data_IF_254764080542
#
_entry.id   IF_254764080542
#
_cell.length_a   1.000
_cell.length_b   1.000
_cell.length_c   1.000
_cell.angle_alpha   90.00
_cell.angle_beta   90.00
_cell.angle_gamma   90.00
#
_symmetry.space_group_name_H-M   'P 1'
#
loop_
_entity.id
_entity.type
_entity.pdbx_description
1 polymer ?
#
# COMPACT_ATOMS: atom_id res chain seq x y z
N UNK A 1 -10.45 -37.32 -3.65
CA UNK A 1 -11.48 -36.15 -3.54
C UNK A 1 -10.85 -35.12 -3.21
N UNK A 2 -10.26 -34.18 -4.16
CA UNK A 2 -9.86 -32.87 -3.98
C UNK A 2 -10.99 -32.32 -3.26
N UNK A 3 -11.38 -31.42 -2.34
CA UNK A 3 -12.36 -30.17 -2.25
C UNK A 3 -11.25 -28.98 -2.93
N UNK A 4 -12.10 -29.03 -4.01
CA UNK A 4 -11.67 -27.32 -4.23
C UNK A 4 -12.18 -26.24 -3.70
N UNK A 5 -11.50 -25.76 -3.01
CA UNK A 5 -12.00 -24.73 -1.86
C UNK A 5 -11.89 -23.32 -3.26
N UNK A 6 -12.92 -22.80 -3.91
CA UNK A 6 -13.37 -21.72 -4.08
C UNK A 6 -12.93 -20.49 -3.81
N UNK A 7 -11.55 -20.45 -4.28
CA UNK A 7 -10.94 -19.00 -3.82
C UNK A 7 -10.94 -17.89 -4.93
N UNK A 8 -11.71 -16.78 -4.02
CA UNK A 8 -11.32 -15.49 -4.70
C UNK A 8 -10.01 -14.70 -4.54
N UNK A 9 -9.80 -14.52 -3.52
CA UNK A 9 -8.31 -13.92 -3.14
C UNK A 9 -7.85 -14.54 -2.08
N UNK A 10 -6.08 -14.44 -2.01
CA UNK A 10 -5.17 -14.61 -1.70
C UNK A 10 -4.13 -14.22 -0.94
N UNK A 11 -4.17 -13.04 0.26
CA UNK A 11 -2.91 -12.15 0.40
C UNK A 11 -1.81 -12.84 0.81
N UNK A 12 -0.46 -12.85 0.05
CA UNK A 12 0.72 -12.95 0.73
C UNK A 12 1.63 -11.99 1.31
N UNK A 13 1.65 -12.07 2.49
CA UNK A 13 2.56 -10.80 3.00
C UNK A 13 3.54 -11.60 2.64
N UNK A 14 4.96 -10.34 2.85
CA UNK A 14 6.76 -10.58 2.62
C UNK A 14 6.69 -10.53 4.22
N UNK A 15 7.97 -10.86 4.30
CA UNK A 15 8.34 -11.02 5.83
C UNK A 15 9.39 -9.98 6.30
N UNK A 16 8.78 -8.69 5.44
CA UNK A 16 9.53 -7.14 5.60
C UNK A 16 10.54 -6.79 4.90
N UNK A 17 10.94 -6.09 4.52
CA UNK A 17 11.82 -5.80 3.46
C UNK A 17 12.53 -4.00 3.26
N UNK A 18 12.98 -3.85 2.88
CA UNK A 18 13.63 -2.49 2.31
C UNK A 18 12.69 -1.60 1.13
N UNK A 19 12.84 -0.59 0.53
CA UNK A 19 12.23 0.14 -1.13
C UNK A 19 12.14 -0.23 -1.84
N UNK A 20 13.79 -1.69 -1.62
CA UNK A 20 13.82 -2.23 -2.89
C UNK A 20 12.41 -3.84 -3.64
N UNK A 21 11.90 -3.72 -2.00
CA UNK A 21 11.15 -5.08 -2.17
C UNK A 21 10.45 -5.42 -3.21
N UNK A 22 9.68 -6.37 -3.97
CA UNK A 22 8.56 -6.29 -4.93
C UNK A 22 8.73 -8.10 -5.08
N UNK A 23 7.09 -8.09 -5.40
CA UNK A 23 6.81 -9.54 -5.63
C UNK A 23 7.21 -9.74 -7.18
N UNK A 24 7.36 -10.91 -7.40
CA UNK A 24 7.65 -11.59 -8.71
C UNK A 24 5.96 -11.54 -9.45
N UNK A 25 5.79 -11.07 -10.24
CA UNK A 25 4.30 -11.58 -11.50
C UNK A 25 4.12 -13.11 -11.76
N UNK A 26 5.18 -13.78 -11.71
CA UNK A 26 4.70 -15.68 -11.06
C UNK A 26 4.31 -15.69 -9.77
N UNK A 27 4.07 -14.74 -8.49
CA UNK A 27 3.34 -15.05 -7.58
C UNK A 27 2.25 -13.98 -7.07
N UNK A 28 1.63 -12.75 -7.59
CA UNK A 28 1.20 -11.57 -7.14
C UNK A 28 0.61 -10.85 -8.30
N UNK A 29 -0.44 -11.43 -8.60
CA UNK A 29 -1.32 -10.32 -9.70
C UNK A 29 -1.48 -9.00 -9.53
N UNK A 30 -1.24 -8.40 -8.13
CA UNK A 30 -1.76 -6.80 -7.62
C UNK A 30 -0.88 -6.91 -6.60
N UNK A 31 -0.31 -5.86 -6.30
CA UNK A 31 0.84 -5.53 -5.21
C UNK A 31 0.75 -3.96 -4.52
N UNK A 32 -0.04 -4.80 -3.42
CA UNK A 32 0.14 -3.38 -2.04
C UNK A 32 1.12 -2.78 -1.48
N UNK A 33 1.71 -2.06 -1.52
CA UNK A 33 2.91 -1.82 -0.70
C UNK A 33 2.69 -0.74 0.41
N UNK A 34 3.02 -0.98 1.65
CA UNK A 34 2.72 -0.39 2.88
C UNK A 34 3.99 0.23 3.48
N UNK A 35 4.22 1.37 3.48
CA UNK A 35 4.92 2.60 4.31
C UNK A 35 4.03 3.33 6.00
N UNK A 36 4.57 2.96 6.86
CA UNK A 36 4.01 4.15 8.05
C UNK A 36 4.73 5.74 8.13
N UNK A 37 4.28 6.45 8.33
CA UNK A 37 4.40 7.71 8.97
C UNK A 37 6.15 7.71 9.55
N UNK A 38 6.14 6.79 10.68
CA UNK A 38 6.97 7.29 11.75
C UNK A 38 8.46 6.45 11.03
N UNK A 39 7.95 5.64 10.03
CA UNK A 39 9.06 5.58 9.56
C UNK A 39 9.90 7.18 8.86
N UNK A 40 9.24 8.02 8.95
CA UNK A 40 9.31 9.34 8.56
C UNK A 40 9.28 10.35 7.58
N UNK A 41 8.74 11.47 7.38
CA UNK A 41 8.46 12.13 6.31
C UNK A 41 9.11 11.91 5.22
N UNK A 42 10.59 11.51 4.86
CA UNK A 42 10.97 11.40 3.21
C UNK A 42 11.13 10.37 3.05
N UNK A 43 10.50 9.25 3.80
CA UNK A 43 9.77 7.88 2.43
C UNK A 43 9.60 7.70 1.34
N UNK A 44 8.31 8.75 1.35
CA UNK A 44 7.81 8.86 0.02
C UNK A 44 9.30 9.03 -1.14
N UNK A 45 10.08 10.40 -1.18
CA UNK A 45 11.06 10.74 -1.76
C UNK A 45 12.06 9.99 -2.14
N UNK A 46 12.39 8.90 -1.23
CA UNK A 46 13.52 8.09 -1.10
C UNK A 46 13.00 6.76 -2.37
N UNK A 47 11.62 6.88 -2.21
CA UNK A 47 11.17 5.61 -3.65
C UNK A 47 11.67 4.65 -3.94
N UNK A 48 12.14 3.64 -4.77
CA UNK A 48 12.04 2.36 -4.69
C UNK A 48 10.93 2.17 -5.41
N UNK A 49 10.64 0.34 -6.08
CA UNK A 49 9.36 0.19 -7.01
C UNK A 49 8.50 -0.64 -6.00
N UNK A 50 8.79 -0.50 -4.70
CA UNK A 50 8.11 -0.22 -3.84
C UNK A 50 6.97 1.12 -3.30
N UNK A 51 7.45 1.77 -3.58
CA UNK A 51 6.67 3.48 -3.74
C UNK A 51 6.56 3.66 -5.43
N UNK A 52 7.15 3.51 -6.00
CA UNK A 52 6.82 3.80 -7.07
C UNK A 52 6.32 3.33 -8.55
N UNK A 53 6.17 1.77 -7.98
CA UNK A 53 5.60 0.74 -8.71
C UNK A 53 4.59 0.43 -8.67
N UNK A 54 4.42 -0.25 -7.28
CA UNK A 54 3.27 -0.76 -6.81
C UNK A 54 2.07 -0.54 -7.60
N UNK A 55 0.87 -1.74 -7.60
CA UNK A 55 -0.33 -1.26 -7.86
C UNK A 55 -1.54 -0.55 -7.05
N UNK A 56 -0.95 -0.64 -5.60
CA UNK A 56 -1.63 0.37 -4.53
C UNK A 56 -0.69 0.70 -3.58
N UNK A 57 -0.24 2.16 -3.12
CA UNK A 57 0.51 2.34 -1.69
C UNK A 57 -0.65 2.47 -0.94
N UNK A 58 -0.05 2.02 0.23
CA UNK A 58 -0.57 2.43 1.38
C UNK A 58 0.43 3.54 2.16
N UNK A 59 -0.16 4.49 3.25
CA UNK A 59 0.45 5.12 4.08
C UNK A 59 -0.26 4.97 5.26
N UNK A 60 0.44 4.01 5.93
CA UNK A 60 -0.33 3.83 7.17
C UNK A 60 0.30 4.60 8.76
N UNK A 61 -0.42 4.65 9.50
CA UNK A 61 -0.41 5.27 11.34
C UNK A 61 -0.48 6.75 10.98
N UNK A 62 -1.79 7.71 10.25
CA UNK A 62 -1.53 9.01 10.10
C UNK A 62 -1.20 9.79 11.54
N UNK A 63 -1.79 9.16 12.51
CA UNK A 63 -2.14 9.30 13.74
C UNK A 63 -0.82 9.40 14.88
N UNK A 64 0.20 9.01 13.87
CA UNK A 64 1.71 9.06 14.73
C UNK A 64 2.28 10.30 13.82
N UNK A 65 1.67 11.03 13.06
CA UNK A 65 2.42 12.47 12.53
C UNK A 65 3.11 13.33 13.30
N UNK A 66 2.17 13.53 14.38
CA UNK A 66 2.12 14.77 15.16
C UNK A 66 3.60 14.77 16.14
N UNK A 67 3.72 13.58 16.56
CA UNK A 67 4.78 12.69 17.50
C UNK A 67 6.32 12.36 17.30
N UNK A 68 6.66 11.90 15.55
CA UNK A 68 7.77 11.99 14.86
C UNK A 68 7.86 13.10 14.32
N UNK A 69 6.94 14.16 13.90
CA UNK A 69 7.46 15.46 13.51
C UNK A 69 7.40 15.13 11.76
N UNK A 70 6.56 14.95 10.99
CA UNK A 70 6.15 14.47 9.89
C UNK A 70 5.08 15.26 9.75
N UNK A 71 5.16 15.78 8.44
CA UNK A 71 4.00 16.65 7.49
C UNK A 71 3.41 15.59 6.65
N UNK A 72 1.89 15.14 6.82
CA UNK A 72 1.22 14.61 6.03
C UNK A 72 1.29 15.02 4.38
N UNK A 73 1.20 16.79 4.37
CA UNK A 73 1.30 17.54 3.26
C UNK A 73 2.51 16.81 2.65
N UNK A 74 3.44 17.42 3.05
CA UNK A 74 4.72 16.93 2.67
C UNK A 74 4.85 15.46 1.89
N UNK A 75 4.43 14.50 2.82
CA UNK A 75 4.34 12.94 2.29
C UNK A 75 3.33 13.20 0.79
N UNK A 76 2.00 14.01 1.39
CA UNK A 76 0.83 13.30 -0.22
C UNK A 76 1.95 13.84 -1.36
N UNK A 77 2.90 15.33 -1.60
CA UNK A 77 2.97 15.97 -2.43
C UNK A 77 4.60 15.37 -2.82
N UNK A 78 5.42 14.30 -2.35
CA UNK A 78 6.28 14.02 -2.44
C UNK A 78 5.81 12.62 -3.09
N UNK A 79 4.80 11.82 -2.60
CA UNK A 79 4.05 10.73 -3.14
C UNK A 79 3.60 10.82 -4.49
N UNK A 80 2.57 11.72 -4.55
CA UNK A 80 1.94 12.31 -5.54
C UNK A 80 3.06 12.40 -7.15
N UNK A 81 4.39 12.77 -6.40
CA UNK A 81 5.72 13.14 -7.22
C UNK A 81 6.12 11.93 -7.56
N UNK A 82 6.36 11.20 -6.98
CA UNK A 82 7.35 9.92 -7.48
C UNK A 82 5.74 8.75 -8.18
N UNK A 83 4.59 8.79 -7.67
CA UNK A 83 3.64 7.95 -8.34
C UNK A 83 2.79 8.28 -9.50
N UNK A 84 3.22 9.63 -10.08
CA UNK A 84 1.98 9.90 -11.28
C UNK A 84 0.75 9.51 -10.35
N UNK A 85 0.04 8.86 -11.39
CA UNK A 85 -1.09 8.70 -11.51
C UNK A 85 -1.69 7.38 -10.94
N UNK A 86 -0.55 6.65 -10.35
CA UNK A 86 -1.26 5.35 -9.57
C UNK A 86 -1.50 5.72 -8.58
N UNK A 87 -2.55 4.85 -7.86
CA UNK A 87 -3.13 5.20 -6.56
C UNK A 87 -2.68 4.76 -5.43
N UNK A 88 -2.76 5.42 -4.42
CA UNK A 88 -2.07 5.19 -3.03
C UNK A 88 -3.43 5.81 -2.05
N UNK A 89 -3.42 5.78 -0.74
CA UNK A 89 -3.69 6.08 0.51
C UNK A 89 -2.83 6.25 1.72
N UNK A 90 -3.13 7.71 2.56
CA UNK A 90 -3.19 7.97 3.40
C UNK A 90 -4.35 6.85 4.61
N UNK A 91 -3.98 5.90 5.53
CA UNK A 91 -4.63 5.14 6.49
C UNK A 91 -4.06 5.27 8.00
N UNK A 92 -5.37 5.21 8.59
CA UNK A 92 -5.09 4.78 10.17
C UNK A 92 -6.08 3.72 10.39
N UNK A 93 -4.96 2.38 10.32
CA UNK A 93 -5.52 1.32 10.58
C UNK A 93 -5.92 0.64 11.95
N UNK A 94 -5.95 1.43 12.41
CA UNK A 94 -6.51 0.99 14.06
C UNK A 94 -8.10 2.14 14.74
N UNK A 95 -8.20 2.50 13.53
CA UNK A 95 -9.54 3.51 13.32
C UNK A 95 -10.54 3.14 12.35
N UNK A 96 -9.70 2.38 11.34
CA UNK A 96 -10.23 1.71 10.00
C UNK A 96 -10.16 3.30 8.55
N UNK A 97 -9.82 3.82 9.34
CA UNK A 97 -9.67 5.36 8.41
C UNK A 97 -8.83 4.92 6.83
N UNK A 98 -9.40 5.19 5.96
CA UNK A 98 -8.76 5.15 4.50
C UNK A 98 -8.51 3.40 4.03
N UNK A 99 -9.49 2.24 5.08
CA UNK A 99 -9.88 0.78 4.23
C UNK A 99 -10.77 0.57 3.45
N UNK A 100 -11.49 0.85 3.33
CA UNK A 100 -12.99 1.31 2.27
C UNK A 100 -12.28 1.71 1.21
N UNK A 101 -11.22 2.33 0.99
CA UNK A 101 -10.38 2.98 -0.52
C UNK A 101 -9.89 1.73 -0.36
N UNK A 102 -9.28 0.67 0.27
CA UNK A 102 -8.02 -0.30 -0.11
C UNK A 102 -9.31 -1.34 -0.44
N UNK A 103 -10.34 -1.65 0.12
CA UNK A 103 -11.23 -2.45 -0.40
C UNK A 103 -11.90 -2.26 -1.68
N UNK A 104 -12.23 -1.23 -1.67
CA UNK A 104 -12.87 -0.29 -3.40
C UNK A 104 -11.69 -0.90 -4.71
N UNK A 105 -10.35 -0.89 -3.72
CA UNK A 105 -9.19 -0.82 -5.12
C UNK A 105 -9.09 -2.76 -5.10
N UNK A 106 -9.51 -3.02 -4.16
CA UNK A 106 -9.47 -4.61 -4.52
C UNK A 106 -10.53 -5.26 -5.09
N UNK A 107 -11.57 -5.01 -4.73
CA UNK A 107 -13.09 -5.44 -5.62
C UNK A 107 -12.92 -4.87 -7.32
N UNK A 108 -12.13 -3.79 -7.81
CA UNK A 108 -12.47 -3.41 -8.72
C UNK A 108 -11.62 -4.19 -9.30
N UNK A 109 -9.79 -4.02 -9.13
CA UNK A 109 -8.55 -4.65 -9.79
C UNK A 109 -8.45 -5.88 -9.46
N UNK A 110 -9.03 -6.74 -8.71
CA UNK A 110 -9.59 -8.10 -8.84
C UNK A 110 -10.27 -8.44 -8.71
N UNK A 111 -11.34 -7.90 -9.68
CA UNK A 111 -12.42 -8.26 -10.38
C UNK A 111 -13.11 -9.31 -9.44
N UNK A 112 -13.19 -8.92 -8.13
CA UNK A 112 -13.81 -9.86 -7.40
C UNK A 112 -15.44 -9.15 -7.53
N UNK A 113 -16.66 -10.20 -7.43
CA UNK A 113 -17.95 -9.78 -7.26
C UNK A 113 -18.42 -9.70 -9.03
N UNK A 114 -17.73 -10.29 -9.86
CA UNK A 114 -18.25 -10.69 -11.41
C UNK A 114 -19.17 -11.96 -11.08
#
# INVERSE_FOLDING_TARGET
MKSSVNLDLIFVESGGDNLSATFSPELADLTIYVIDVAEGEKIPRKGGPGITKSDFLVINKTDLAPYVGASLEVMASDTQRMRGDRPWTFTNLKQGDGLSTIIAFLEDKGMLGK
#
